data_IF_808812978878
#
_entry.id   IF_808812978878
#
_cell.length_a   1.000
_cell.length_b   1.000
_cell.length_c   1.000
_cell.angle_alpha   90.00
_cell.angle_beta   90.00
_cell.angle_gamma   90.00
#
_symmetry.space_group_name_H-M   'P 1'
#
loop_
_entity.id
_entity.type
_entity.pdbx_description
1 polymer ?
#
# COMPACT_ATOMS: atom_id res chain seq x y z
N UNK A 1 26.23 5.79 24.66
CA UNK A 1 25.78 4.40 25.35
C UNK A 1 25.90 3.65 23.76
N UNK A 2 25.52 4.16 22.39
CA UNK A 2 25.61 4.34 21.01
C UNK A 2 26.30 3.00 20.94
N UNK A 3 28.02 3.49 20.85
CA UNK A 3 28.65 1.90 20.31
C UNK A 3 29.03 0.96 21.11
N UNK A 4 28.45 0.63 22.58
CA UNK A 4 27.63 -0.84 23.50
C UNK A 4 26.83 -1.68 22.67
N UNK A 5 25.64 -0.74 22.05
CA UNK A 5 24.20 -1.63 22.10
C UNK A 5 24.82 -2.31 20.30
N UNK A 6 24.19 -3.26 20.46
CA UNK A 6 24.36 -4.51 19.45
C UNK A 6 23.38 -3.82 18.49
N UNK A 7 22.06 -3.54 18.84
CA UNK A 7 21.10 -3.25 17.98
C UNK A 7 20.33 -1.73 18.11
N UNK A 8 20.13 -0.92 17.36
CA UNK A 8 19.39 0.39 17.69
C UNK A 8 18.24 0.39 16.53
N UNK A 9 17.46 0.17 17.28
CA UNK A 9 15.79 0.79 16.47
C UNK A 9 15.61 1.89 16.59
N UNK A 10 15.34 2.49 16.18
CA UNK A 10 13.91 4.16 16.10
C UNK A 10 13.15 3.56 15.29
N UNK A 11 12.02 4.03 16.66
CA UNK A 11 10.83 3.91 16.75
C UNK A 11 9.99 5.19 16.61
N UNK A 12 9.11 5.54 15.49
CA UNK A 12 8.48 6.24 15.14
C UNK A 12 6.99 5.91 14.98
N UNK A 13 6.05 7.34 15.66
CA UNK A 13 4.69 6.82 15.41
C UNK A 13 4.13 7.76 13.92
N UNK A 14 3.51 6.60 13.28
CA UNK A 14 3.06 7.13 11.87
C UNK A 14 1.56 8.00 11.90
N UNK A 15 0.53 7.06 12.52
CA UNK A 15 -0.78 7.73 12.40
C UNK A 15 -1.07 6.98 13.77
N UNK A 16 -1.94 7.47 14.35
CA UNK A 16 -3.22 6.88 15.33
C UNK A 16 -4.68 6.75 15.18
N UNK A 17 -4.93 5.21 14.87
CA UNK A 17 -5.83 4.73 14.75
C UNK A 17 -6.91 5.22 15.18
N UNK A 18 -8.13 5.29 14.76
CA UNK A 18 -9.20 5.92 15.37
C UNK A 18 -10.25 5.07 15.05
N UNK A 19 -11.43 4.48 15.78
CA UNK A 19 -12.94 3.99 15.28
C UNK A 19 -13.79 5.25 16.05
N UNK A 20 -14.30 6.10 14.81
CA UNK A 20 -15.22 7.11 15.15
C UNK A 20 -13.92 8.08 15.78
N UNK A 21 -14.68 8.68 17.17
CA UNK A 21 -14.25 9.49 17.99
C UNK A 21 -12.67 9.01 18.67
N UNK A 22 -12.99 7.60 19.26
CA UNK A 22 -12.15 6.44 19.93
C UNK A 22 -10.59 6.53 19.32
N UNK A 23 -9.91 6.79 20.00
CA UNK A 23 -8.71 6.58 19.70
C UNK A 23 -8.42 5.07 20.41
N UNK A 24 -8.15 3.80 19.17
CA UNK A 24 -8.06 2.74 20.03
C UNK A 24 -6.14 1.90 19.73
N UNK A 25 -5.62 2.93 19.26
CA UNK A 25 -3.82 2.34 18.67
C UNK A 25 -3.31 3.50 18.28
N UNK A 26 -1.99 3.22 17.63
CA UNK A 26 -1.06 3.35 16.68
C UNK A 26 -0.51 2.41 15.70
N UNK A 27 -0.41 3.38 14.74
CA UNK A 27 0.72 2.76 14.04
C UNK A 27 1.58 3.06 14.06
N UNK A 28 2.97 2.23 13.96
CA UNK A 28 4.22 2.48 14.83
C UNK A 28 4.91 1.64 13.44
N UNK A 29 6.51 2.41 13.07
CA UNK A 29 7.55 2.55 12.01
C UNK A 29 8.47 2.08 12.84
N UNK A 30 9.09 1.25 12.58
CA UNK A 30 10.58 0.85 13.31
C UNK A 30 11.51 0.47 12.07
N UNK A 31 12.41 1.65 12.60
CA UNK A 31 13.85 1.61 11.60
C UNK A 31 14.79 0.83 11.89
N UNK A 32 15.57 -0.28 12.00
CA UNK A 32 16.81 -0.51 12.56
C UNK A 32 18.16 0.05 11.94
N UNK A 33 17.95 1.01 12.75
CA UNK A 33 19.61 2.15 12.39
C UNK A 33 20.69 1.66 12.57
N UNK A 34 20.90 0.21 13.66
CA UNK A 34 22.13 -0.29 13.52
C UNK A 34 22.13 -1.90 13.94
N UNK A 35 22.58 -2.86 13.91
CA UNK A 35 22.74 -3.97 13.84
C UNK A 35 24.07 -5.01 13.73
N UNK A 36 24.50 -5.37 14.49
CA UNK A 36 25.61 -6.16 14.93
C UNK A 36 25.61 -7.68 14.44
N UNK A 37 24.20 -8.03 14.25
CA UNK A 37 23.96 -9.20 14.06
C UNK A 37 23.57 -10.05 12.77
N UNK A 38 23.06 -9.11 12.25
CA UNK A 38 22.09 -9.22 10.57
C UNK A 38 21.88 -7.65 10.16
N UNK A 39 21.45 -8.24 8.83
CA UNK A 39 22.19 -6.79 7.74
C UNK A 39 21.10 -5.49 8.25
N UNK A 40 21.40 -4.55 8.36
CA UNK A 40 21.17 -3.50 9.18
C UNK A 40 19.88 -2.11 8.20
N UNK A 41 19.05 -1.35 8.76
CA UNK A 41 18.48 -0.50 7.40
C UNK A 41 17.50 -1.04 7.37
N UNK A 42 17.26 -2.08 7.59
CA UNK A 42 15.20 -2.69 7.60
C UNK A 42 14.39 -1.94 8.30
N UNK A 43 13.15 -2.00 7.54
CA UNK A 43 12.23 -1.06 8.17
C UNK A 43 10.86 -1.70 8.44
N UNK A 44 9.94 -1.84 9.32
CA UNK A 44 9.05 -2.40 9.74
C UNK A 44 7.86 -1.81 10.18
N UNK A 45 6.65 -2.06 9.60
CA UNK A 45 5.57 -1.34 9.95
C UNK A 45 4.16 -2.18 10.79
N UNK A 46 3.65 -1.66 11.54
CA UNK A 46 2.62 -2.38 12.02
C UNK A 46 2.06 -1.77 13.06
N UNK A 47 0.76 -2.14 13.62
CA UNK A 47 -0.32 -2.04 14.22
C UNK A 47 0.03 -1.72 15.54
N UNK A 48 -0.37 -1.18 16.51
CA UNK A 48 -0.01 -1.56 18.40
C UNK A 48 -1.05 -0.91 18.64
N UNK A 49 -2.45 -1.64 19.32
CA UNK A 49 -3.06 -1.77 19.96
C UNK A 49 -3.34 -1.52 21.36
N UNK A 50 -3.69 -0.65 21.89
CA UNK A 50 -3.75 0.38 23.02
C UNK A 50 -4.50 -1.63 24.39
N UNK A 51 -3.83 -2.01 25.26
CA UNK A 51 -4.36 -2.94 26.05
C UNK A 51 -3.93 -4.61 25.22
N UNK A 52 -3.76 -4.57 24.32
CA UNK A 52 -3.71 -5.40 23.68
C UNK A 52 -2.21 -5.69 22.78
N UNK A 53 -1.19 -4.64 22.62
CA UNK A 53 -0.25 -4.82 22.17
C UNK A 53 -0.29 -4.66 20.29
N UNK A 54 0.77 -5.48 19.74
CA UNK A 54 1.16 -5.84 18.35
C UNK A 54 -0.36 -6.50 17.94
N UNK A 55 -0.71 -5.45 17.04
CA UNK A 55 -1.79 -6.63 16.11
C UNK A 55 -1.21 -7.39 15.23
N UNK A 56 -0.94 -9.04 15.49
CA UNK A 56 -0.77 -9.94 14.51
C UNK A 56 -1.50 -10.25 13.44
N UNK A 57 -2.63 -10.15 13.70
CA UNK A 57 -3.93 -10.16 12.35
C UNK A 57 -3.71 -8.86 11.72
N UNK A 58 -3.43 -7.95 11.72
CA UNK A 58 -3.30 -6.14 10.84
C UNK A 58 -1.47 -6.78 10.62
N UNK A 59 -0.70 -7.51 11.00
CA UNK A 59 0.53 -7.48 10.00
C UNK A 59 0.64 -8.86 8.74
N UNK A 60 -0.56 -9.67 9.67
CA UNK A 60 -1.04 -10.73 8.64
C UNK A 60 -1.69 -10.24 7.36
N UNK A 61 -2.62 -9.26 7.25
CA UNK A 61 -3.25 -8.95 6.25
C UNK A 61 -2.71 -7.73 5.42
N UNK A 62 -1.47 -6.88 5.84
CA UNK A 62 -0.51 -5.97 5.62
C UNK A 62 0.59 -7.19 4.61
N UNK A 63 1.00 -8.02 5.09
CA UNK A 63 1.88 -9.17 4.30
C UNK A 63 1.24 -9.54 3.38
N UNK A 64 -0.25 -10.18 3.68
CA UNK A 64 -0.79 -10.52 2.86
C UNK A 64 -1.48 -10.40 1.30
N UNK A 65 -1.32 -8.98 2.11
CA UNK A 65 -1.27 -7.73 0.64
C UNK A 65 -0.33 -7.27 -0.21
N UNK A 66 0.97 -7.48 0.42
CA UNK A 66 1.83 -7.26 -0.15
C UNK A 66 2.72 -8.08 -1.18
N UNK A 67 2.08 -9.65 -0.38
CA UNK A 67 2.19 -10.48 -1.40
C UNK A 67 1.80 -11.36 -2.30
N UNK A 68 0.47 -10.48 -2.30
CA UNK A 68 -0.62 -10.53 -3.77
C UNK A 68 -1.46 -12.03 -3.03
N UNK A 69 -1.36 -12.64 -2.08
CA UNK A 69 -2.26 -13.87 -1.19
C UNK A 69 -3.98 -12.94 -1.36
N UNK A 70 -4.02 -11.70 -0.55
CA UNK A 70 -4.98 -10.97 -0.30
C UNK A 70 -4.94 -9.95 -1.81
N UNK A 71 -5.74 -9.49 -2.56
CA UNK A 71 -5.91 -8.65 -3.23
C UNK A 71 -6.82 -7.68 -2.32
N UNK A 72 -6.77 -6.02 -2.54
CA UNK A 72 -7.07 -5.29 -2.43
C UNK A 72 -7.80 -4.69 -3.72
N UNK A 73 -9.56 -4.02 -3.87
CA UNK A 73 -9.87 -3.51 -4.75
C UNK A 73 -10.52 -2.38 -4.49
N UNK A 74 -9.81 -1.31 -4.03
CA UNK A 74 -10.62 0.16 -3.65
C UNK A 74 -10.40 -0.43 -2.09
N UNK A 75 -11.53 -0.28 -1.57
CA UNK A 75 -12.18 -0.70 -0.24
C UNK A 75 -12.07 -2.07 0.09
N UNK A 76 -12.54 -2.67 -0.83
CA UNK A 76 -12.55 -4.10 -0.55
C UNK A 76 -11.58 -5.09 -0.37
N UNK A 77 -11.10 -6.35 -0.03
CA UNK A 77 -10.49 -7.40 0.49
C UNK A 77 -11.06 -8.73 -0.31
N UNK A 78 -10.16 -8.95 -0.82
CA UNK A 78 -10.85 -10.66 -1.36
C UNK A 78 -9.80 -11.45 -1.39
N UNK A 79 -9.88 -12.92 -1.12
CA UNK A 79 -9.34 -14.01 -0.88
C UNK A 79 -9.77 -15.32 -1.93
N UNK A 80 -8.98 -15.58 -2.26
CA UNK A 80 -9.54 -17.11 -3.47
C UNK A 80 -10.59 -16.33 -4.51
N UNK A 81 -10.71 -15.29 -4.76
CA UNK A 81 -11.94 -14.32 -5.36
C UNK A 81 -13.64 -13.77 -4.70
N UNK A 82 -13.70 -14.60 -3.60
CA UNK A 82 -14.43 -13.87 -2.70
C UNK A 82 -14.13 -12.76 -1.56
N UNK A 83 -15.29 -11.97 -1.83
CA UNK A 83 -15.18 -10.52 -1.07
C UNK A 83 -14.82 -11.07 0.47
N UNK A 84 -13.71 -10.79 1.27
CA UNK A 84 -13.67 -11.64 3.08
C UNK A 84 -14.20 -10.12 3.67
N UNK A 85 -14.19 -8.72 3.42
CA UNK A 85 -14.58 -7.68 3.70
C UNK A 85 -14.39 -6.49 3.33
N UNK A 86 -15.05 -5.05 3.55
CA UNK A 86 -15.09 -3.87 3.36
C UNK A 86 -14.20 -3.24 4.68
N UNK A 87 -12.88 -2.76 3.85
CA UNK A 87 -12.14 -2.20 5.13
C UNK A 87 -11.21 -2.99 5.86
N UNK A 88 -10.64 -1.96 6.39
CA UNK A 88 -9.00 -3.01 7.20
C UNK A 88 -9.53 -3.39 8.49
N UNK A 89 -10.43 -3.14 9.34
CA UNK A 89 -11.32 -3.61 10.17
C UNK A 89 -12.34 -4.69 10.13
N UNK A 90 -12.82 -4.67 9.42
CA UNK A 90 -13.50 -5.86 9.27
C UNK A 90 -13.45 -6.70 8.63
N UNK A 91 -12.35 -6.48 7.45
CA UNK A 91 -11.25 -8.19 7.22
C UNK A 91 -10.57 -8.16 8.47
N UNK A 92 -9.98 -7.56 9.08
CA UNK A 92 -9.84 -8.40 10.82
C UNK A 92 -10.47 -9.39 11.60
N UNK A 93 -11.42 -8.28 12.07
CA UNK A 93 -12.75 -9.38 12.64
C UNK A 93 -13.11 -10.13 11.93
N UNK A 94 -13.38 -10.40 10.70
CA UNK A 94 -13.51 -11.44 9.81
C UNK A 94 -12.36 -13.30 9.49
N UNK A 95 -11.15 -12.55 10.16
CA UNK A 95 -10.01 -12.94 9.95
C UNK A 95 -10.22 -13.80 11.12
N UNK A 96 -10.49 -12.98 12.67
CA UNK A 96 -10.53 -13.39 13.90
C UNK A 96 -11.97 -14.48 13.87
N UNK A 97 -12.69 -14.58 13.05
CA UNK A 97 -13.90 -15.54 13.36
C UNK A 97 -13.52 -16.70 12.67
N UNK A 98 -12.67 -16.60 11.48
CA UNK A 98 -12.32 -17.98 10.60
C UNK A 98 -11.16 -17.97 10.75
N UNK A 99 -10.90 -18.96 11.90
CA UNK A 99 -9.42 -19.67 12.27
C UNK A 99 -8.38 -20.15 10.87
N UNK A 100 -9.57 -21.20 10.37
CA UNK A 100 -9.23 -22.07 8.87
C UNK A 100 -8.26 -20.91 7.91
N UNK A 101 -9.42 -19.96 7.59
CA UNK A 101 -8.61 -19.11 6.78
C UNK A 101 -7.49 -18.23 7.09
N UNK A 102 -7.15 -18.24 8.15
CA UNK A 102 -6.04 -16.98 8.80
C UNK A 102 -5.29 -18.55 8.67
N UNK A 103 -5.18 -19.51 8.71
CA UNK A 103 -3.98 -20.46 9.16
C UNK A 103 -3.83 -20.86 7.97
N UNK A 104 -4.94 -20.94 6.44
CA UNK A 104 -4.61 -21.39 5.74
C UNK A 104 -3.34 -20.02 4.41
N UNK A 105 -3.95 -18.71 4.91
CA UNK A 105 -3.31 -17.60 4.13
C UNK A 105 -1.94 -17.61 5.30
N UNK A 106 -1.56 -17.81 6.37
CA UNK A 106 -0.36 -17.61 7.29
C UNK A 106 0.63 -18.47 6.69
N UNK A 107 -0.04 -19.78 6.17
CA UNK A 107 0.47 -20.84 5.58
C UNK A 107 1.21 -20.05 4.02
N UNK A 108 0.33 -19.53 3.10
CA UNK A 108 0.99 -18.99 1.89
C UNK A 108 1.66 -18.00 2.01
N UNK A 109 1.34 -16.88 3.05
CA UNK A 109 2.44 -15.90 2.72
C UNK A 109 3.68 -16.64 3.46
N UNK A 110 3.96 -16.98 4.23
CA UNK A 110 5.05 -17.89 4.61
C UNK A 110 5.78 -18.74 3.57
N UNK A 111 4.96 -19.33 3.06
CA UNK A 111 5.46 -20.02 1.45
C UNK A 111 6.02 -18.79 0.56
N UNK A 112 5.27 -17.77 0.22
CA UNK A 112 5.65 -16.91 -0.72
C UNK A 112 7.01 -16.19 -0.41
N UNK A 113 6.89 -15.70 1.07
CA UNK A 113 8.05 -15.35 1.76
C UNK A 113 9.45 -15.77 1.48
N UNK A 114 9.26 -17.67 1.52
CA UNK A 114 10.63 -18.08 1.66
C UNK A 114 10.79 -18.38 -0.04
N UNK A 115 9.62 -18.29 -0.62
CA UNK A 115 10.46 -18.26 -2.19
C UNK A 115 10.77 -17.29 -2.85
N UNK A 116 10.22 -15.95 -2.13
CA UNK A 116 10.76 -14.97 -2.35
C UNK A 116 11.96 -14.30 -1.78
N UNK A 117 12.64 -14.95 -0.62
CA UNK A 117 13.22 -14.52 -0.08
C UNK A 117 15.10 -14.92 -0.94
N UNK A 118 14.66 -15.70 -1.75
CA UNK A 118 15.63 -16.33 -2.92
C UNK A 118 16.15 -15.27 -3.97
N UNK A 119 15.22 -14.58 -4.31
CA UNK A 119 14.94 -13.87 -5.33
C UNK A 119 15.04 -12.22 -4.91
N UNK A 120 15.18 -11.65 -3.77
CA UNK A 120 14.77 -10.21 -3.26
C UNK A 120 15.97 -10.21 -2.14
N UNK A 121 17.02 -10.21 -2.50
CA UNK A 121 18.40 -9.04 -2.28
C UNK A 121 18.65 -8.00 -3.31
N UNK A 122 17.85 -7.54 -4.32
CA UNK A 122 18.18 -6.64 -5.23
C UNK A 122 16.51 -5.64 -5.20
N UNK A 123 15.41 -5.81 -4.56
CA UNK A 123 14.06 -5.47 -4.51
C UNK A 123 14.06 -4.72 -3.73
N UNK A 124 14.79 -4.00 -2.86
CA UNK A 124 13.94 -2.50 -1.80
C UNK A 124 14.65 -1.46 -2.82
N UNK A 125 13.59 -1.25 -3.63
CA UNK A 125 13.41 -0.14 -4.44
C UNK A 125 12.70 1.03 -3.49
N UNK A 126 13.14 1.35 -2.78
CA UNK A 126 12.60 3.00 -2.43
C UNK A 126 10.99 3.32 -2.94
N UNK A 127 9.85 3.50 -2.35
CA UNK A 127 8.52 3.80 -3.14
C UNK A 127 9.08 5.47 -3.76
N UNK A 128 9.79 6.02 -3.25
CA UNK A 128 10.29 7.37 -3.83
C UNK A 128 10.65 7.18 -5.60
N UNK A 129 10.58 6.02 -5.80
CA UNK A 129 11.25 6.41 -7.42
C UNK A 129 9.78 6.26 -8.40
N UNK A 130 8.78 5.64 -8.14
CA UNK A 130 7.76 5.27 -8.93
C UNK A 130 7.23 6.79 -9.25
N UNK A 131 7.37 7.55 -8.34
CA UNK A 131 6.36 8.69 -8.95
C UNK A 131 7.32 10.21 -9.93
N UNK A 132 8.77 9.41 -10.12
CA UNK A 132 9.43 10.38 -11.19
C UNK A 132 9.19 10.06 -12.59
N UNK A 133 8.99 8.81 -12.63
CA UNK A 133 8.53 8.26 -14.23
C UNK A 133 7.49 8.33 -14.96
N UNK A 134 6.61 8.72 -14.25
CA UNK A 134 4.88 9.06 -14.39
C UNK A 134 5.03 10.81 -15.45
N UNK A 135 5.86 11.57 -15.01
CA UNK A 135 6.32 13.12 -14.66
C UNK A 135 6.91 13.33 -16.20
N UNK A 136 7.31 12.21 -16.62
CA UNK A 136 8.77 12.23 -18.39
C UNK A 136 7.49 11.83 -19.45
N UNK A 137 6.47 11.06 -19.25
CA UNK A 137 5.63 11.12 -20.54
C UNK A 137 4.38 11.80 -21.43
N UNK A 138 4.33 12.91 -20.03
CA UNK A 138 3.28 13.79 -20.61
C UNK A 138 3.55 15.27 -20.99
N UNK A 139 4.88 15.60 -21.59
CA UNK A 139 5.22 16.77 -22.20
C UNK A 139 5.89 16.74 -23.56
N UNK A 140 5.38 15.53 -24.39
CA UNK A 140 5.50 15.21 -25.76
C UNK A 140 4.70 15.19 -26.67
N UNK A 141 3.25 14.85 -26.06
CA UNK A 141 1.77 15.09 -26.91
C UNK A 141 0.76 16.13 -27.28
N UNK A 142 1.65 17.66 -26.73
CA UNK A 142 0.47 18.63 -26.19
C UNK A 142 1.18 19.97 -27.58
N UNK A 143 1.84 19.41 -28.92
CA UNK A 143 2.24 20.40 -29.70
C UNK A 143 1.76 20.20 -30.58
N UNK A 144 0.83 19.69 -31.36
CA UNK A 144 0.95 19.25 -32.73
C UNK A 144 -0.45 19.13 -33.29
N UNK A 145 -1.50 19.44 -32.09
CA UNK A 145 -3.13 19.40 -32.36
C UNK A 145 -3.64 21.63 -32.59
N UNK A 146 -2.58 22.25 -32.52
CA UNK A 146 -3.18 23.38 -32.33
C UNK A 146 -3.13 24.09 -33.80
N UNK A 147 -3.00 23.20 -34.73
CA UNK A 147 -2.33 23.81 -36.21
C UNK A 147 -4.27 23.48 -37.34
N UNK A 148 -4.68 22.87 -36.80
CA UNK A 148 -6.00 22.73 -37.90
C UNK A 148 -7.33 23.47 -37.87
N UNK A 149 -7.87 23.80 -37.33
CA UNK A 149 -8.94 24.60 -37.18
C UNK A 149 -9.50 26.11 -37.33
N UNK A 150 -8.59 26.57 -38.07
CA UNK A 150 -8.98 27.94 -38.57
C UNK A 150 -9.56 28.22 -39.68
N UNK A 151 -9.77 27.25 -40.30
CA UNK A 151 -10.25 27.60 -42.18
C UNK A 151 -11.52 26.92 -42.57
N UNK A 152 -12.66 26.57 -41.04
CA UNK A 152 -13.49 25.99 -41.68
C UNK A 152 -14.90 27.09 -40.91
N UNK A 153 -14.52 28.16 -40.44
CA UNK A 153 -15.82 28.95 -39.77
C UNK A 153 -16.31 30.39 -41.00
N UNK A 154 -15.72 30.38 -42.40
CA UNK A 154 -16.26 31.37 -43.31
C UNK A 154 -16.65 31.06 -44.50
N UNK A 155 -17.84 29.78 -44.19
CA UNK A 155 -19.01 29.73 -45.30
C UNK A 155 -20.08 29.35 -45.01
N UNK A 156 -21.11 30.07 -45.26
CA UNK A 156 -22.80 29.18 -44.43
C UNK A 156 -23.59 30.61 -43.61
N UNK A 157 -23.98 31.67 -43.97
CA UNK A 157 -24.74 32.84 -43.22
C UNK A 157 -25.61 32.80 -44.92
N UNK A 158 -26.41 32.57 -44.87
CA UNK A 158 -27.79 33.31 -45.21
C UNK A 158 -29.00 32.77 -44.80
N UNK A 159 -29.87 33.90 -44.35
CA UNK A 159 -31.05 33.51 -43.74
C UNK A 159 -32.33 33.81 -45.01
N UNK A 160 -33.32 32.55 -44.20
CA UNK A 160 -34.57 32.64 -44.97
C UNK A 160 -35.68 32.93 -43.63
N UNK A 161 -36.40 34.46 -44.00
CA UNK A 161 -37.75 34.56 -43.40
C UNK A 161 -38.76 34.11 -43.98
N UNK A 162 -40.16 34.02 -43.24
CA UNK A 162 -41.55 34.02 -43.72
C UNK A 162 -42.01 32.93 -43.52
N UNK A 163 -42.87 32.96 -42.99
CA UNK A 163 -44.20 33.32 -42.91
C UNK A 163 -44.96 32.22 -41.34
#
# INVERSE_FOLDING_TARGET
MKFYASVHLDNRRIQTLKRGTEEYGIRAKVKLAKNKVAPPFRIAEFDILFGRGISTLGCLLDLAEETGVVIRKGAWYSYEGDNIGQGRDNTIGWLEQNSEAKEAIEALVRQKLTEGSEVTSNSMRPLAAAARSAAVKGSSAAKESAGADLQKAAEGKMPSAAA
#
